data_IF_855879392438
#
_entry.id   IF_855879392438
#
_cell.length_a   1.000
_cell.length_b   1.000
_cell.length_c   1.000
_cell.angle_alpha   90.00
_cell.angle_beta   90.00
_cell.angle_gamma   90.00
#
_symmetry.space_group_name_H-M   'P 1'
#
loop_
_entity.id
_entity.type
_entity.pdbx_description
1 polymer ?
#
# COMPACT_ATOMS: atom_id res chain seq x y z
N UNK A 1 -2.57 18.98 28.20
CA UNK A 1 -3.63 17.94 27.33
C UNK A 1 -3.60 18.53 25.95
N UNK A 2 -3.35 18.27 24.78
CA UNK A 2 -4.05 19.02 23.02
C UNK A 2 -3.76 17.41 22.62
N UNK A 3 -5.13 16.78 21.92
CA UNK A 3 -5.53 15.84 21.10
C UNK A 3 -4.77 16.38 19.81
N UNK A 4 -4.68 15.13 19.55
CA UNK A 4 -4.25 14.92 17.78
C UNK A 4 -6.00 14.57 17.41
N UNK A 5 -6.47 15.19 16.49
CA UNK A 5 -7.21 14.73 15.88
C UNK A 5 -7.21 14.62 14.60
N UNK A 6 -7.94 13.27 14.29
CA UNK A 6 -7.28 12.38 12.50
C UNK A 6 -9.01 13.17 11.71
N UNK A 7 -8.49 14.38 10.86
CA UNK A 7 -9.16 14.74 10.06
C UNK A 7 -8.13 15.46 8.62
N UNK A 8 -8.34 14.66 7.27
CA UNK A 8 -8.15 15.11 6.29
C UNK A 8 -6.79 15.82 6.41
N UNK A 9 -5.55 15.96 7.13
CA UNK A 9 -4.12 16.93 7.34
C UNK A 9 -3.59 17.38 6.36
N UNK A 10 -3.86 17.13 4.91
CA UNK A 10 -2.60 17.59 3.49
C UNK A 10 -3.61 19.07 3.78
N UNK A 11 -5.03 19.04 3.73
CA UNK A 11 -5.79 20.35 3.34
C UNK A 11 -5.52 21.00 4.36
N UNK A 12 -5.72 20.87 5.57
CA UNK A 12 -5.50 22.02 6.49
C UNK A 12 -4.17 21.97 7.22
N UNK A 13 -3.60 21.43 7.24
CA UNK A 13 -1.87 21.65 7.66
C UNK A 13 -0.68 22.24 6.92
N UNK A 14 -0.74 21.98 5.31
CA UNK A 14 -0.17 22.70 4.64
C UNK A 14 -0.90 22.57 2.95
N UNK A 15 -2.05 23.73 2.51
CA UNK A 15 -2.38 23.64 1.31
C UNK A 15 -1.49 23.76 0.02
N UNK A 16 -0.39 24.79 0.59
CA UNK A 16 0.82 24.79 -0.43
C UNK A 16 0.92 23.15 -1.12
N UNK A 17 1.67 22.53 -0.24
CA UNK A 17 1.89 21.23 -0.52
C UNK A 17 0.97 20.63 -1.53
N UNK A 18 0.07 20.59 -0.78
CA UNK A 18 -1.19 19.74 -1.05
C UNK A 18 -1.63 20.35 -2.64
N UNK A 19 -1.59 21.89 -3.48
CA UNK A 19 -1.37 21.95 -4.29
C UNK A 19 -0.44 21.70 -4.82
N UNK A 20 0.74 22.06 -4.88
CA UNK A 20 1.78 20.81 -5.38
C UNK A 20 1.91 19.78 -5.45
N UNK A 21 1.73 18.90 -4.80
CA UNK A 21 1.11 17.49 -5.40
C UNK A 21 -0.14 17.23 -6.45
N UNK A 22 -1.05 18.10 -6.37
CA UNK A 22 -2.10 18.05 -7.05
C UNK A 22 -1.50 18.47 -8.80
N UNK A 23 -0.85 19.51 -8.53
CA UNK A 23 -0.05 19.98 -10.10
C UNK A 23 0.73 18.80 -10.61
N UNK A 24 1.45 18.13 -9.82
CA UNK A 24 2.82 17.08 -10.30
C UNK A 24 1.23 15.71 -11.02
N UNK A 25 0.10 15.68 -10.13
CA UNK A 25 -0.33 14.26 -10.28
C UNK A 25 -1.02 14.50 -11.74
N UNK A 26 -1.23 15.92 -11.51
CA UNK A 26 -1.92 16.83 -13.10
C UNK A 26 -1.46 16.35 -14.41
N UNK A 27 -0.03 16.14 -14.31
CA UNK A 27 1.09 15.92 -15.20
C UNK A 27 1.44 14.77 -15.78
N UNK A 28 0.60 13.60 -14.55
CA UNK A 28 0.76 12.37 -15.35
C UNK A 28 0.13 11.94 -16.42
N UNK A 29 0.58 11.35 -17.57
CA UNK A 29 0.25 10.92 -18.22
C UNK A 29 -1.20 10.02 -18.04
N UNK A 30 -2.47 10.36 -18.47
CA UNK A 30 -3.62 9.15 -18.39
C UNK A 30 -3.81 8.64 -16.74
N UNK A 31 -3.35 9.83 -15.87
CA UNK A 31 -3.53 9.38 -14.19
C UNK A 31 -5.14 9.56 -14.12
N UNK A 32 -5.84 9.75 -14.86
CA UNK A 32 -7.57 9.48 -13.93
C UNK A 32 -7.89 8.27 -14.75
N UNK A 33 -7.38 7.72 -15.30
CA UNK A 33 -7.48 6.13 -16.36
C UNK A 33 -7.23 5.14 -15.08
N UNK A 34 -8.42 4.47 -14.70
CA UNK A 34 -8.66 3.17 -13.56
C UNK A 34 -8.27 1.95 -14.64
N UNK A 35 -9.02 2.13 -15.97
CA UNK A 35 -9.28 0.92 -16.09
C UNK A 35 -9.09 0.79 -17.81
N UNK A 36 -8.06 -0.05 -18.16
CA UNK A 36 -7.65 -0.09 -19.45
C UNK A 36 -7.72 -1.42 -19.91
N UNK A 37 -8.85 -0.89 -21.46
CA UNK A 37 -8.94 -2.27 -22.38
C UNK A 37 -7.50 -2.24 -23.16
N UNK A 38 -7.00 -3.76 -23.41
CA UNK A 38 -5.76 -4.54 -23.87
C UNK A 38 -6.68 -5.15 -24.96
N UNK A 39 -6.38 -4.59 -26.06
CA UNK A 39 -7.11 -5.39 -27.85
C UNK A 39 -6.07 -5.64 -28.64
N UNK A 40 -6.14 -6.49 -29.03
CA UNK A 40 -5.27 -7.01 -30.49
C UNK A 40 -6.59 -7.41 -31.48
N UNK A 41 -6.10 -7.21 -33.01
CA UNK A 41 -6.96 -7.79 -34.06
C UNK A 41 -7.39 -9.16 -33.74
N UNK A 42 -8.65 -9.68 -34.10
CA UNK A 42 -9.35 -10.78 -33.98
C UNK A 42 -8.88 -11.23 -32.79
N UNK A 43 -8.76 -10.67 -31.59
CA UNK A 43 -8.49 -11.35 -30.04
C UNK A 43 -9.52 -10.74 -29.30
N UNK A 44 -10.24 -11.51 -28.43
CA UNK A 44 -11.11 -10.93 -27.64
C UNK A 44 -10.54 -9.75 -26.89
N UNK A 45 -10.94 -8.75 -25.85
CA UNK A 45 -10.22 -7.72 -25.37
C UNK A 45 -9.91 -8.51 -24.12
N UNK A 46 -8.74 -8.14 -23.29
CA UNK A 46 -8.22 -8.50 -21.73
C UNK A 46 -8.73 -6.53 -21.81
N UNK A 47 -8.76 -6.70 -19.95
CA UNK A 47 -8.80 -5.70 -19.44
C UNK A 47 -8.29 -5.24 -18.27
N UNK A 48 -7.12 -4.57 -17.74
CA UNK A 48 -6.70 -3.94 -16.69
C UNK A 48 -7.29 -3.08 -15.83
N UNK A 49 -7.29 -3.48 -14.78
CA UNK A 49 -8.44 -2.47 -13.56
C UNK A 49 -7.15 -2.44 -12.32
N UNK A 50 -6.90 -1.02 -11.70
CA UNK A 50 -6.21 -0.84 -10.67
C UNK A 50 -6.89 -0.82 -9.56
N UNK A 51 -6.62 -1.71 -8.70
CA UNK A 51 -7.41 -1.82 -7.15
C UNK A 51 -6.69 -1.11 -6.18
N UNK A 52 -6.81 -0.83 -4.81
CA UNK A 52 -6.55 -0.78 -3.87
C UNK A 52 -6.41 -1.40 -2.38
N UNK A 53 -5.74 -1.49 -1.96
CA UNK A 53 -5.79 -2.83 -0.69
C UNK A 53 -6.33 -1.86 0.76
N UNK A 54 -7.36 -0.82 0.44
CA UNK A 54 -8.11 0.09 1.65
C UNK A 54 -9.50 -0.67 1.58
N UNK A 55 -10.12 -0.65 2.82
CA UNK A 55 -11.88 -0.86 2.58
C UNK A 55 -12.55 0.96 2.84
N UNK A 56 -11.73 1.95 1.98
CA UNK A 56 -12.65 2.66 2.01
C UNK A 56 -13.78 3.21 1.46
N UNK A 57 -15.11 3.36 0.98
CA UNK A 57 -16.00 3.13 0.60
C UNK A 57 -16.13 3.61 -0.77
N UNK A 58 -15.25 4.64 -1.10
CA UNK A 58 -14.99 5.32 -2.45
C UNK A 58 -14.14 4.55 -3.53
N UNK A 59 -13.55 3.70 -2.79
CA UNK A 59 -12.69 2.54 -3.71
C UNK A 59 -13.03 0.83 -4.25
N UNK A 60 -14.40 0.47 -2.87
CA UNK A 60 -14.61 -0.78 -2.90
C UNK A 60 -15.51 -1.11 -3.61
N UNK A 61 -16.10 -0.51 -4.90
CA UNK A 61 -17.06 -0.81 -5.91
C UNK A 61 -16.37 -0.09 -7.03
N UNK A 62 -16.80 -1.29 -8.13
CA UNK A 62 -16.53 -0.47 -9.69
C UNK A 62 -17.52 0.45 -10.34
N UNK A 63 -16.78 1.05 -11.02
CA UNK A 63 -17.60 1.99 -11.75
C UNK A 63 -18.21 1.36 -12.59
N UNK A 64 -19.05 2.03 -13.49
CA UNK A 64 -19.87 1.25 -14.31
C UNK A 64 -19.41 0.53 -15.59
N UNK A 65 -17.87 1.15 -16.18
CA UNK A 65 -17.45 0.64 -16.99
C UNK A 65 -16.59 -0.70 -17.13
N UNK A 66 -16.18 -0.35 -15.78
CA UNK A 66 -15.37 -1.59 -15.17
C UNK A 66 -16.32 -3.06 -14.66
N UNK A 67 -17.40 -2.56 -14.10
CA UNK A 67 -18.44 -3.45 -13.94
C UNK A 67 -18.69 -4.34 -15.57
N UNK A 68 -18.94 -3.30 -16.53
CA UNK A 68 -19.61 -4.26 -17.47
C UNK A 68 -18.13 -4.88 -17.85
N UNK A 69 -17.24 -4.56 -17.83
CA UNK A 69 -15.71 -5.51 -18.47
C UNK A 69 -15.52 -7.04 -17.46
N UNK A 70 -16.04 -6.63 -16.45
CA UNK A 70 -15.80 -7.54 -15.14
C UNK A 70 -16.72 -8.58 -15.38
N UNK A 71 -18.35 -8.16 -15.97
CA UNK A 71 -19.36 -8.92 -15.87
C UNK A 71 -19.11 -9.79 -16.70
N UNK A 72 -18.92 -9.38 -18.38
CA UNK A 72 -18.51 -9.90 -19.36
C UNK A 72 -17.08 -10.70 -19.65
N UNK A 73 -16.26 -10.30 -18.68
CA UNK A 73 -14.75 -11.33 -18.69
C UNK A 73 -15.04 -12.77 -18.09
N UNK A 74 -14.34 -14.13 -18.66
CA UNK A 74 -14.39 -15.18 -18.31
C UNK A 74 -13.49 -15.49 -16.99
N UNK A 75 -12.38 -15.19 -17.43
CA UNK A 75 -11.70 -15.21 -16.28
C UNK A 75 -11.06 -13.74 -15.40
N UNK A 76 -10.69 -14.06 -14.26
CA UNK A 76 -10.58 -13.01 -13.12
C UNK A 76 -8.67 -13.46 -12.84
N UNK A 77 -8.38 -12.21 -13.04
CA UNK A 77 -6.43 -12.20 -12.52
C UNK A 77 -6.39 -11.33 -11.44
N UNK A 78 -6.17 -11.83 -10.07
CA UNK A 78 -5.75 -10.93 -9.38
C UNK A 78 -4.48 -11.22 -8.95
N UNK A 79 -3.92 -10.50 -8.04
CA UNK A 79 -2.44 -10.60 -7.07
C UNK A 79 -2.10 -12.24 -6.87
N UNK A 80 -3.04 -12.25 -5.78
CA UNK A 80 -3.21 -13.50 -5.18
C UNK A 80 -4.51 -13.97 -4.95
N UNK A 81 -4.44 -15.20 -5.43
CA UNK A 81 -6.04 -16.03 -4.79
C UNK A 81 -6.07 -16.32 -3.24
N UNK A 82 -4.76 -16.52 -2.66
CA UNK A 82 -4.68 -17.19 -1.28
C UNK A 82 -5.07 -15.65 -0.07
N UNK A 83 -5.41 -14.58 -0.96
CA UNK A 83 -6.40 -13.39 -0.39
C UNK A 83 -7.59 -14.25 0.33
N UNK A 84 -8.36 -14.81 -0.44
CA UNK A 84 -9.69 -15.45 -0.29
C UNK A 84 -8.87 -17.05 1.29
N UNK A 85 -7.82 -17.26 1.75
CA UNK A 85 -7.71 -18.02 2.87
C UNK A 85 -6.22 -17.24 3.60
N UNK A 86 -6.89 -16.51 4.70
CA UNK A 86 -5.66 -15.92 5.49
C UNK A 86 -5.36 -16.86 6.83
N UNK A 87 -5.65 -17.89 6.65
CA UNK A 87 -5.08 -18.99 7.23
C UNK A 87 -3.53 -19.72 6.10
N UNK A 88 -4.06 -20.10 5.59
CA UNK A 88 -2.47 -20.20 4.53
C UNK A 88 -1.85 -19.24 4.27
N UNK A 89 -1.83 -18.00 3.71
CA UNK A 89 -1.71 -16.78 3.93
C UNK A 89 -0.36 -16.65 5.44
N UNK A 90 -1.34 -16.40 6.96
CA UNK A 90 -0.59 -16.57 7.80
C UNK A 90 0.32 -17.88 7.57
N UNK A 91 0.63 -19.06 7.40
CA UNK A 91 0.91 -19.96 7.39
C UNK A 91 2.31 -19.78 6.71
N UNK A 92 2.32 -19.85 4.99
CA UNK A 92 3.38 -19.56 4.20
C UNK A 92 4.14 -18.25 4.84
N UNK A 93 3.90 -17.09 5.47
CA UNK A 93 4.24 -16.17 5.88
C UNK A 93 5.47 -16.77 7.19
N UNK A 94 4.89 -18.00 8.12
CA UNK A 94 5.70 -18.59 9.16
C UNK A 94 6.57 -19.53 8.65
N UNK A 95 6.22 -19.59 7.72
CA UNK A 95 7.61 -21.09 6.97
C UNK A 95 8.66 -20.11 6.49
N UNK A 96 8.99 -18.86 6.48
CA UNK A 96 9.65 -17.55 5.75
C UNK A 96 9.92 -16.55 6.41
N UNK A 97 10.15 -16.17 7.98
CA UNK A 97 9.51 -15.15 9.36
C UNK A 97 10.80 -14.29 8.95
N UNK A 98 12.05 -14.45 8.15
CA UNK A 98 13.08 -13.97 7.51
C UNK A 98 12.61 -12.68 6.55
N UNK A 99 11.43 -12.96 5.66
CA UNK A 99 11.02 -12.07 4.97
C UNK A 99 10.10 -10.79 5.67
N UNK A 100 9.81 -11.13 6.70
CA UNK A 100 9.43 -9.86 7.68
C UNK A 100 10.27 -9.35 8.47
N UNK A 101 10.80 -9.96 8.92
CA UNK A 101 11.73 -9.89 10.24
C UNK A 101 13.28 -10.32 9.96
N UNK A 102 13.62 -9.51 11.19
CA UNK A 102 15.34 -10.09 11.59
C UNK A 102 15.26 -11.05 12.35
N UNK A 103 15.86 -12.01 12.09
CA UNK A 103 15.90 -13.47 12.78
C UNK A 103 17.80 -13.59 13.37
N UNK A 104 18.61 -12.65 12.93
CA UNK A 104 18.91 -12.20 14.41
C UNK A 104 20.22 -11.23 15.49
N UNK A 105 20.67 -10.77 15.34
CA UNK A 105 20.91 -9.94 16.26
C UNK A 105 20.04 -8.16 16.08
N UNK A 106 20.34 -8.21 14.60
CA UNK A 106 20.02 -6.60 14.06
C UNK A 106 18.07 -6.19 14.77
N UNK A 107 18.33 -5.19 14.82
CA UNK A 107 17.44 -4.52 15.15
C UNK A 107 16.71 -2.97 14.04
N UNK A 108 15.33 -2.68 14.65
CA UNK A 108 15.09 -1.36 13.51
C UNK A 108 15.74 -0.19 13.78
N UNK A 109 16.25 -0.74 15.23
CA UNK A 109 17.17 1.09 15.62
C UNK A 109 18.68 1.31 15.68
N UNK A 110 19.22 -0.26 15.67
CA UNK A 110 20.14 -0.58 15.12
C UNK A 110 20.81 -0.18 13.48
N UNK A 111 19.85 -0.02 12.43
CA UNK A 111 20.07 0.46 11.23
C UNK A 111 19.87 2.35 11.46
N UNK A 112 19.78 3.10 12.16
CA UNK A 112 19.43 4.14 12.28
C UNK A 112 20.46 5.01 13.16
N UNK A 113 20.20 6.45 12.97
CA UNK A 113 21.09 7.14 13.75
C UNK A 113 20.52 7.47 15.32
N UNK A 114 20.98 7.76 15.77
CA UNK A 114 20.22 7.84 17.53
C UNK A 114 19.64 9.01 17.45
N UNK A 115 19.59 9.91 16.63
CA UNK A 115 18.07 11.12 16.40
C UNK A 115 17.23 10.05 15.62
N UNK A 116 17.36 9.44 14.44
CA UNK A 116 16.19 8.96 13.56
C UNK A 116 15.78 7.96 14.68
N UNK A 117 16.60 7.13 15.10
CA UNK A 117 15.82 6.13 16.04
C UNK A 117 14.95 7.03 17.43
N UNK A 118 15.23 7.89 18.05
CA UNK A 118 14.35 8.57 18.68
C UNK A 118 13.28 9.31 18.14
N UNK A 119 13.40 9.66 16.45
CA UNK A 119 12.26 10.13 15.97
C UNK A 119 11.13 8.59 15.76
N UNK A 120 12.04 8.16 15.52
CA UNK A 120 10.79 6.75 15.24
C UNK A 120 9.78 6.26 16.22
N UNK A 121 10.77 6.02 17.35
CA UNK A 121 10.25 5.69 18.94
C UNK A 121 9.19 6.68 18.87
N UNK A 122 9.68 8.01 19.09
CA UNK A 122 8.48 8.79 19.42
C UNK A 122 7.02 9.15 18.67
N UNK A 123 7.23 8.54 16.98
CA UNK A 123 6.40 8.40 16.18
C UNK A 123 5.44 7.11 15.84
N UNK A 124 6.20 6.07 16.57
CA UNK A 124 5.27 4.47 17.09
C UNK A 124 4.68 4.74 18.23
N UNK A 125 5.02 5.70 19.70
CA UNK A 125 4.39 6.11 20.56
C UNK A 125 3.09 6.76 20.42
N UNK A 126 3.11 7.84 19.76
CA UNK A 126 2.14 8.55 19.86
C UNK A 126 0.87 7.46 18.46
N UNK A 127 1.28 6.82 18.13
CA UNK A 127 0.37 6.09 17.25
C UNK A 127 0.29 4.79 18.43
N UNK A 128 0.37 4.42 19.66
CA UNK A 128 0.31 3.59 20.59
C UNK A 128 0.76 2.33 20.51
N UNK A 129 1.76 2.20 19.42
CA UNK A 129 2.72 1.12 19.32
C UNK A 129 3.80 1.03 19.64
N UNK A 130 4.47 0.05 20.69
CA UNK A 130 5.12 -0.44 21.04
C UNK A 130 6.75 -0.32 20.76
N UNK A 131 7.54 0.41 20.79
CA UNK A 131 9.00 0.25 19.91
C UNK A 131 9.32 -1.08 20.26
N UNK A 132 9.27 -1.81 21.11
CA UNK A 132 9.87 -3.09 21.65
C UNK A 132 9.11 -4.03 20.78
N UNK A 133 7.67 -3.87 20.74
CA UNK A 133 6.97 -5.17 19.68
C UNK A 133 7.04 -4.81 17.85
N UNK A 134 7.55 -3.96 17.85
CA UNK A 134 8.39 -4.00 16.43
C UNK A 134 9.75 -3.70 15.90
N UNK A 135 10.57 -4.26 17.30
CA UNK A 135 11.95 -3.71 16.90
C UNK A 135 12.42 -4.77 16.04
N UNK A 136 11.99 -5.80 16.15
CA UNK A 136 12.37 -7.05 15.11
C UNK A 136 11.23 -6.99 13.26
N UNK A 137 10.90 -6.15 13.66
CA UNK A 137 10.63 -6.25 12.17
C UNK A 137 11.50 -5.25 10.81
N UNK A 138 11.18 -6.09 9.88
CA UNK A 138 11.90 -5.30 8.62
C UNK A 138 11.72 -3.87 8.81
N UNK A 139 12.34 -2.86 8.21
CA UNK A 139 12.39 -1.16 7.51
C UNK A 139 10.68 -1.43 6.34
N UNK A 140 10.43 -2.45 5.38
CA UNK A 140 9.61 -2.32 4.25
C UNK A 140 8.06 -2.75 5.36
N UNK A 141 8.13 -3.88 6.21
CA UNK A 141 7.29 -3.74 6.84
C UNK A 141 6.37 -3.08 7.57
N UNK A 142 7.46 -2.40 8.53
CA UNK A 142 7.22 -1.30 9.74
C UNK A 142 6.30 0.08 8.38
N UNK A 143 7.22 0.26 7.37
CA UNK A 143 6.20 1.00 6.42
C UNK A 143 4.95 1.18 5.91
N UNK A 144 4.77 -0.30 5.35
CA UNK A 144 3.97 -0.58 5.20
C UNK A 144 2.50 -0.44 6.40
N UNK A 145 2.91 -1.16 7.65
CA UNK A 145 2.21 -0.53 8.68
C UNK A 145 1.87 0.51 9.27
N UNK A 146 2.72 1.57 9.24
CA UNK A 146 2.46 3.34 9.56
C UNK A 146 1.73 3.83 8.00
N UNK A 147 2.39 3.20 7.14
CA UNK A 147 0.80 4.06 5.86
C UNK A 147 -0.63 3.96 6.34
N UNK A 148 -0.84 2.36 7.21
CA UNK A 148 -2.14 2.40 7.14
C UNK A 148 -2.96 3.48 7.91
N UNK A 149 -4.36 3.92 7.35
CA UNK A 149 -4.46 5.44 8.22
C UNK A 149 -5.48 4.65 9.45
N UNK A 150 -5.65 5.40 11.16
CA UNK A 150 -6.55 4.71 11.87
C UNK A 150 -7.68 4.17 11.64
N UNK A 151 -8.30 4.82 10.90
CA UNK A 151 -9.64 4.63 9.96
C UNK A 151 -9.68 3.54 9.26
N UNK A 152 -8.59 3.26 8.53
CA UNK A 152 -8.37 1.83 7.79
C UNK A 152 -8.24 0.81 8.47
N UNK A 153 -7.46 0.65 9.57
CA UNK A 153 -7.82 -0.24 10.89
C UNK A 153 -8.63 -0.53 11.43
N UNK A 154 -9.43 0.23 11.91
CA UNK A 154 -10.51 0.07 12.47
C UNK A 154 -11.96 -0.26 11.64
N UNK A 155 -11.51 -0.34 10.58
CA UNK A 155 -12.76 -0.81 9.15
C UNK A 155 -12.25 -2.52 9.26
N UNK A 156 -11.14 -2.17 9.14
CA UNK A 156 -10.96 -4.06 8.91
C UNK A 156 -11.07 -4.74 9.49
N UNK A 157 -10.73 -4.67 11.26
CA UNK A 157 -11.18 -5.04 12.19
C UNK A 157 -12.58 -5.07 12.58
N UNK A 158 -13.53 -4.01 11.99
CA UNK A 158 -14.73 -4.72 12.00
C UNK A 158 -15.29 -5.68 10.66
N UNK A 159 -14.51 -5.78 9.74
CA UNK A 159 -14.55 -6.77 8.85
C UNK A 159 -14.83 -6.24 7.40
N UNK A 160 -14.22 -5.09 7.20
CA UNK A 160 -14.68 -4.79 5.60
C UNK A 160 -14.07 -5.36 4.93
N UNK A 161 -13.79 -5.75 3.82
CA UNK A 161 -13.09 -6.29 2.79
C UNK A 161 -12.88 -5.18 1.93
N UNK A 162 -11.60 -5.09 1.21
CA UNK A 162 -10.60 -4.83 0.25
C UNK A 162 -11.76 -5.53 -1.35
N UNK A 163 -11.49 -3.75 -2.59
CA UNK A 163 -11.67 -4.88 -3.58
C UNK A 163 -11.38 -5.83 -4.43
N UNK A 164 -10.33 -6.36 -3.71
CA UNK A 164 -9.24 -7.82 -4.17
C UNK A 164 -10.24 -8.78 -3.98
N UNK A 165 -10.35 -8.86 -2.80
CA UNK A 165 -11.45 -10.07 -1.94
C UNK A 165 -12.76 -10.03 -2.73
N UNK A 166 -13.53 -8.54 -2.45
CA UNK A 166 -15.04 -8.55 -3.20
C UNK A 166 -15.12 -9.17 -4.81
N UNK A 167 -13.94 -8.84 -5.49
CA UNK A 167 -13.76 -9.31 -7.01
C UNK A 167 -13.71 -10.85 -6.87
N UNK A 168 -13.21 -11.03 -5.80
CA UNK A 168 -12.24 -12.97 -5.83
C UNK A 168 -13.50 -14.22 -5.51
N UNK A 169 -14.47 -13.52 -4.82
CA UNK A 169 -15.52 -13.76 -4.00
C UNK A 169 -16.78 -13.90 -4.86
N UNK A 170 -16.93 -12.75 -5.53
CA UNK A 170 -17.71 -12.70 -6.88
C UNK A 170 -17.21 -13.40 -8.21
N UNK A 171 -15.99 -13.87 -8.61
CA UNK A 171 -15.89 -14.65 -9.40
C UNK A 171 -16.40 -15.73 -9.23
N UNK A 172 -15.76 -16.34 -7.85
CA UNK A 172 -16.08 -17.95 -7.41
C UNK A 172 -17.74 -18.17 -7.40
N UNK A 173 -18.78 -16.60 -6.66
CA UNK A 173 -19.79 -17.27 -6.99
C UNK A 173 -20.41 -16.57 -8.29
N UNK A 174 -19.94 -16.40 -9.21
CA UNK A 174 -20.30 -15.95 -10.37
C UNK A 174 -20.32 -17.36 -11.53
N UNK A 175 -19.01 -18.19 -11.39
CA UNK A 175 -18.37 -19.67 -11.71
C UNK A 175 -17.53 -18.80 -12.90
N UNK A 176 -17.23 -17.73 -12.61
CA UNK A 176 -15.82 -17.25 -13.63
C UNK A 176 -14.38 -17.82 -13.24
N UNK A 177 -13.52 -17.58 -14.09
CA UNK A 177 -11.87 -18.84 -13.49
C UNK A 177 -11.53 -17.55 -12.90
N UNK A 178 -10.69 -18.07 -11.67
CA UNK A 178 -10.22 -17.32 -10.95
C UNK A 178 -8.75 -17.31 -10.61
N UNK A 179 -7.97 -16.70 -11.31
CA UNK A 179 -6.48 -16.65 -11.03
C UNK A 179 -5.65 -15.82 -10.33
N UNK A 180 -4.13 -16.05 -9.92
CA UNK A 180 -3.44 -14.92 -9.47
C UNK A 180 -2.25 -15.11 -10.11
N UNK A 181 -1.55 -13.47 -10.05
CA UNK A 181 -0.44 -13.77 -11.06
C UNK A 181 0.83 -14.24 -10.08
N UNK A 182 0.65 -14.13 -9.04
CA UNK A 182 1.61 -14.26 -7.60
C UNK A 182 1.32 -15.47 -6.38
N UNK A 183 2.09 -16.02 -5.67
CA UNK A 183 1.55 -16.44 -4.35
C UNK A 183 2.28 -15.20 -3.36
N UNK A 184 1.83 -15.61 -2.42
CA UNK A 184 1.76 -14.48 -0.98
C UNK A 184 3.47 -14.34 -0.66
N UNK A 185 3.92 -15.70 -0.72
CA UNK A 185 5.66 -15.83 -1.02
C UNK A 185 6.49 -15.02 -1.65
N UNK A 186 6.13 -15.25 -3.23
CA UNK A 186 6.73 -14.12 -4.30
C UNK A 186 6.42 -12.70 -3.76
N UNK A 187 5.19 -12.64 -3.58
CA UNK A 187 5.41 -10.70 -3.44
C UNK A 187 5.83 -10.12 -2.22
N UNK A 188 6.36 -11.28 -0.92
CA UNK A 188 7.20 -10.74 0.24
C UNK A 188 8.56 -11.00 -0.11
N UNK A 189 8.59 -11.94 -1.28
CA UNK A 189 10.35 -11.75 -1.39
C UNK A 189 10.75 -10.49 -2.12
N UNK A 190 9.58 -10.01 -3.44
CA UNK A 190 9.75 -9.13 -3.82
C UNK A 190 9.78 -8.17 -2.97
N UNK A 191 9.31 -8.02 -1.72
CA UNK A 191 9.05 -6.81 -0.80
C UNK A 191 10.10 -6.83 0.05
N UNK A 192 10.95 -7.72 0.51
CA UNK A 192 11.82 -8.14 1.37
C UNK A 192 13.35 -8.08 0.44
N UNK A 193 13.41 -7.99 -0.70
CA UNK A 193 14.62 -7.79 -1.41
C UNK A 193 14.69 -6.13 -1.79
N UNK A 194 14.15 -5.19 -1.72
CA UNK A 194 14.10 -4.08 -1.50
C UNK A 194 15.27 -3.50 -0.57
N UNK A 195 16.01 -2.69 -1.20
CA UNK A 195 17.28 -2.09 0.21
C UNK A 195 17.10 -1.59 1.17
N UNK A 196 17.38 -2.25 2.27
CA UNK A 196 17.36 -2.08 3.79
C UNK A 196 18.02 -0.37 4.27
N UNK A 197 18.50 0.41 2.90
CA UNK A 197 18.99 1.58 2.98
C UNK A 197 17.08 2.08 2.53
N UNK A 198 16.34 2.50 3.66
CA UNK A 198 15.73 3.54 3.54
C UNK A 198 16.27 4.59 2.90
N UNK A 199 15.39 5.26 1.25
CA UNK A 199 15.87 6.12 0.30
C UNK A 199 15.74 7.26 1.00
N UNK A 200 16.69 8.25 1.75
CA UNK A 200 16.62 9.30 2.51
C UNK A 200 16.84 10.45 1.14
N UNK A 201 15.78 10.27 0.41
CA UNK A 201 15.40 11.95 0.16
C UNK A 201 15.22 12.94 1.29
N UNK A 202 16.48 13.25 1.60
CA UNK A 202 16.76 14.38 2.37
C UNK A 202 15.62 15.38 1.53
N UNK A 203 14.79 15.92 1.45
CA UNK A 203 13.81 17.18 1.08
C UNK A 203 14.84 17.85 0.72
N UNK A 204 15.12 17.94 -0.84
CA UNK A 204 16.34 19.11 -1.30
C UNK A 204 16.09 20.16 -0.79
N UNK A 205 17.17 20.85 0.14
CA UNK A 205 17.23 21.65 1.17
C UNK A 205 16.91 22.78 0.78
N UNK A 206 15.46 23.54 0.95
CA UNK A 206 15.84 24.91 0.71
C UNK A 206 17.28 25.69 1.45
N UNK A 207 18.21 26.02 0.26
CA UNK A 207 19.22 26.64 0.93
C UNK A 207 18.51 28.21 0.01
N UNK A 208 19.00 29.13 0.22
CA UNK A 208 19.40 30.75 0.34
C UNK A 208 19.37 30.86 -1.12
N UNK A 209 18.78 31.72 -2.01
CA UNK A 209 18.74 31.84 -3.42
C UNK A 209 20.32 32.05 -3.59
N UNK A 210 20.86 32.07 -4.25
CA UNK A 210 22.18 32.87 -4.42
C UNK A 210 22.01 33.60 -5.53
N UNK A 211 21.83 34.66 -5.04
CA UNK A 211 21.83 36.45 -6.04
C UNK A 211 23.11 35.77 -6.55
N UNK A 212 23.17 35.70 -8.03
CA UNK A 212 24.00 36.15 -8.72
C UNK A 212 24.38 37.69 -8.86
N UNK A 213 25.66 38.47 -8.42
CA UNK A 213 25.37 39.29 -9.32
C UNK A 213 26.60 39.25 -10.61
N UNK A 214 25.92 39.65 -11.29
CA UNK A 214 26.81 40.30 -12.51
C UNK A 214 25.59 40.79 -13.65
#
# INVERSE_FOLDING_TARGET
>A
MHRWQPDGSSRKSDPALLEKIKAEAAGTPNGKGLLWKVERDRQEPSYLYGTMHVTDPRVVSLKPNAQSAFDASKTVVIETTEVLDQAKMLASLMQKPELMMFTDGTTLTSLLSPEDAARLNKALEARGISPASVSKMKPWMLSAMLALPACEMVRKAGGAAILDIKLAEASKATGKNLEGLETVSDQFEAMASLPMEIPYERPRGYGPARRSHR
#
